data_IF_848358816765
#
_entry.id   IF_848358816765
#
_cell.length_a   1.000
_cell.length_b   1.000
_cell.length_c   1.000
_cell.angle_alpha   90.00
_cell.angle_beta   90.00
_cell.angle_gamma   90.00
#
_symmetry.space_group_name_H-M   'P 1'
#
loop_
_entity.id
_entity.type
_entity.pdbx_description
1 polymer ?
#
# COMPACT_ATOMS: atom_id res chain seq x y z
N UNK A 1 26.84 49.61 -54.27
CA UNK A 1 25.60 48.72 -52.83
C UNK A 1 24.86 47.38 -53.44
N UNK A 2 24.35 47.79 -54.97
CA UNK A 2 23.27 46.46 -55.10
C UNK A 2 23.60 45.29 -55.40
N UNK A 3 25.25 45.40 -56.23
CA UNK A 3 25.67 44.09 -56.82
C UNK A 3 26.56 43.43 -55.34
N UNK A 4 26.99 43.85 -54.56
CA UNK A 4 27.51 43.15 -53.34
C UNK A 4 26.43 42.51 -52.23
N UNK A 5 25.14 43.08 -52.25
CA UNK A 5 24.14 42.38 -51.94
C UNK A 5 24.11 41.24 -52.36
N UNK A 6 23.53 40.89 -53.98
CA UNK A 6 23.29 39.70 -54.59
C UNK A 6 24.64 38.50 -54.44
N UNK A 7 25.85 38.92 -54.49
CA UNK A 7 27.06 38.18 -54.67
C UNK A 7 26.78 37.61 -52.74
N UNK A 8 26.74 38.40 -51.94
CA UNK A 8 26.54 38.04 -50.33
C UNK A 8 24.96 36.56 -50.64
N UNK A 9 23.96 37.20 -51.51
CA UNK A 9 23.13 36.51 -50.90
C UNK A 9 23.11 35.17 -52.21
N UNK A 10 23.87 34.68 -52.92
CA UNK A 10 24.32 33.70 -53.78
C UNK A 10 25.18 33.23 -52.90
N UNK A 11 25.99 33.53 -52.27
CA UNK A 11 27.23 33.17 -51.65
C UNK A 11 26.68 32.17 -50.25
N UNK A 12 25.87 32.51 -49.76
CA UNK A 12 24.74 32.44 -48.76
C UNK A 12 24.35 31.55 -49.17
N UNK A 13 23.48 31.08 -50.07
CA UNK A 13 22.44 29.95 -50.89
C UNK A 13 23.42 28.70 -50.98
N UNK A 14 24.76 29.00 -52.03
CA UNK A 14 25.71 27.97 -52.52
C UNK A 14 26.08 27.22 -50.58
N UNK A 15 26.35 28.42 -49.78
CA UNK A 15 26.99 27.51 -48.44
C UNK A 15 25.86 26.87 -47.72
N UNK A 16 24.27 27.02 -47.91
CA UNK A 16 23.50 26.41 -47.26
C UNK A 16 22.49 25.12 -48.04
N UNK A 17 22.94 24.84 -49.45
CA UNK A 17 22.82 23.74 -50.28
C UNK A 17 24.13 23.17 -49.77
N UNK A 18 25.34 23.39 -49.69
CA UNK A 18 26.62 22.59 -49.55
C UNK A 18 26.28 21.73 -47.81
N UNK A 19 25.60 22.72 -47.10
CA UNK A 19 25.53 22.14 -45.62
C UNK A 19 24.31 20.97 -45.65
N UNK A 20 23.29 21.15 -46.48
CA UNK A 20 22.22 20.25 -46.71
C UNK A 20 22.22 19.22 -46.92
N UNK A 21 23.44 18.97 -48.62
CA UNK A 21 23.97 18.30 -49.16
C UNK A 21 24.95 17.23 -48.13
N UNK A 22 25.86 18.04 -47.09
CA UNK A 22 26.81 17.15 -46.59
C UNK A 22 26.01 16.76 -45.09
N UNK A 23 24.54 16.85 -44.67
CA UNK A 23 24.00 16.98 -43.80
C UNK A 23 23.23 15.61 -44.56
N UNK A 24 22.71 15.80 -45.60
CA UNK A 24 22.13 14.43 -46.08
C UNK A 24 23.05 13.13 -46.28
N UNK A 25 24.17 13.41 -46.76
CA UNK A 25 25.28 12.30 -46.91
C UNK A 25 25.91 11.81 -45.72
N UNK A 26 25.92 12.57 -44.68
CA UNK A 26 26.16 12.07 -43.25
C UNK A 26 25.29 11.45 -42.36
N UNK A 27 24.22 11.73 -42.42
CA UNK A 27 23.46 11.59 -41.19
C UNK A 27 22.11 10.07 -42.38
N UNK A 28 22.54 9.18 -41.87
CA UNK A 28 21.35 8.09 -42.29
C UNK A 28 19.89 8.42 -41.07
N UNK A 29 19.03 8.15 -41.73
CA UNK A 29 17.74 8.10 -41.03
C UNK A 29 18.12 6.57 -40.17
N UNK A 30 18.17 6.68 -39.11
CA UNK A 30 18.07 5.61 -38.33
C UNK A 30 16.42 5.69 -38.19
N UNK A 31 15.68 4.88 -38.71
CA UNK A 31 14.46 4.24 -38.67
C UNK A 31 14.33 4.07 -36.74
N UNK A 32 14.12 4.94 -35.83
CA UNK A 32 13.80 5.25 -34.79
C UNK A 32 12.21 4.20 -34.18
N UNK A 33 11.92 2.92 -34.00
CA UNK A 33 11.01 2.65 -33.75
C UNK A 33 10.50 3.38 -32.15
N UNK A 34 9.79 4.67 -32.30
CA UNK A 34 9.05 4.89 -31.60
C UNK A 34 8.31 3.58 -30.95
N UNK A 35 8.56 3.21 -29.93
CA UNK A 35 7.67 2.22 -29.01
C UNK A 35 7.05 2.72 -28.64
N UNK A 36 5.26 2.82 -28.95
CA UNK A 36 4.35 3.58 -28.75
C UNK A 36 4.88 3.56 -26.70
N UNK A 37 4.31 4.45 -25.97
CA UNK A 37 4.16 3.34 -23.98
C UNK A 37 2.79 2.76 -24.63
N UNK A 38 2.99 1.45 -24.12
CA UNK A 38 2.51 0.05 -23.36
C UNK A 38 1.32 0.85 -23.06
N UNK A 39 -0.40 0.26 -23.88
CA UNK A 39 -1.36 0.40 -23.35
C UNK A 39 -1.89 0.59 -21.70
N UNK A 40 -2.79 0.72 -21.29
CA UNK A 40 -2.79 1.01 -19.25
C UNK A 40 -3.25 -0.88 -19.65
N UNK A 41 -3.77 -1.51 -20.46
CA UNK A 41 -4.03 -3.00 -20.32
C UNK A 41 -2.50 -3.74 -20.28
N UNK A 42 -1.38 -3.50 -21.26
CA UNK A 42 -0.38 -3.95 -21.19
C UNK A 42 0.15 -3.81 -19.93
N UNK A 43 0.19 -3.00 -19.13
CA UNK A 43 0.77 -2.11 -18.34
C UNK A 43 0.42 -3.25 -16.80
N UNK A 44 -0.49 -3.51 -16.55
CA UNK A 44 -1.51 -4.45 -15.95
C UNK A 44 -1.09 -5.74 -16.13
N UNK A 45 -1.25 -6.44 -17.11
CA UNK A 45 -0.60 -7.55 -18.14
C UNK A 45 0.66 -7.56 -18.47
N UNK A 46 1.34 -8.34 -17.53
CA UNK A 46 2.75 -8.62 -19.31
C UNK A 46 2.48 -9.48 -20.00
N UNK A 47 2.05 -9.95 -19.70
CA UNK A 47 1.24 -11.52 -20.57
C UNK A 47 -0.16 -11.40 -21.60
N UNK A 48 -0.19 -10.37 -21.86
CA UNK A 48 -1.38 -10.00 -22.26
C UNK A 48 -1.17 -10.25 -24.16
N UNK A 49 0.38 -10.40 -24.80
CA UNK A 49 0.63 -10.58 -26.02
C UNK A 49 0.56 -12.35 -26.14
N UNK A 50 0.82 -12.89 -24.80
CA UNK A 50 1.21 -14.19 -24.89
C UNK A 50 -0.85 -14.86 -25.27
N UNK A 51 -1.87 -13.85 -24.54
CA UNK A 51 -3.07 -14.74 -24.30
C UNK A 51 -3.89 -14.17 -25.67
N UNK A 52 -3.34 -13.24 -26.40
CA UNK A 52 -4.05 -13.16 -27.81
C UNK A 52 -3.14 -14.06 -28.81
N UNK A 53 -2.08 -14.26 -28.86
CA UNK A 53 -1.44 -15.16 -29.59
C UNK A 53 -1.92 -16.56 -29.26
N UNK A 54 -2.33 -17.28 -27.74
CA UNK A 54 -2.88 -18.20 -27.31
C UNK A 54 -4.22 -18.46 -28.10
N UNK A 55 -5.04 -17.19 -28.28
CA UNK A 55 -6.38 -17.12 -28.56
C UNK A 55 -6.46 -17.46 -29.84
N UNK A 56 -5.82 -16.76 -30.71
CA UNK A 56 -5.25 -17.00 -31.98
C UNK A 56 -5.67 -18.00 -33.01
N UNK A 57 -5.09 -18.71 -32.01
CA UNK A 57 -4.14 -20.20 -32.25
C UNK A 57 -5.79 -21.41 -31.73
N UNK A 58 -6.64 -20.73 -31.37
CA UNK A 58 -7.58 -21.12 -30.78
C UNK A 58 -7.33 -22.42 -29.53
N UNK A 59 -6.30 -21.51 -28.92
CA UNK A 59 -6.67 -22.54 -27.30
C UNK A 59 -6.09 -21.15 -26.28
N UNK A 60 -7.45 -20.46 -25.93
CA UNK A 60 -7.44 -19.66 -24.89
C UNK A 60 -7.11 -19.76 -23.36
N UNK A 61 -6.17 -18.53 -22.82
CA UNK A 61 -5.65 -18.79 -21.95
C UNK A 61 -6.28 -18.34 -20.47
N UNK A 62 -6.23 -19.29 -19.34
CA UNK A 62 -7.05 -18.85 -18.48
C UNK A 62 -6.47 -18.08 -17.32
N UNK A 63 -7.34 -16.97 -16.59
CA UNK A 63 -6.18 -16.31 -15.60
C UNK A 63 -6.19 -16.94 -14.73
N UNK A 64 -5.39 -17.42 -13.92
CA UNK A 64 -5.63 -17.97 -11.93
C UNK A 64 -5.29 -16.76 -11.15
N UNK A 65 -6.46 -15.79 -10.23
CA UNK A 65 -5.91 -15.07 -9.69
C UNK A 65 -5.91 -15.37 -8.25
N UNK A 66 -6.52 -16.60 -8.04
CA UNK A 66 -6.24 -16.63 -6.24
C UNK A 66 -5.45 -17.88 -6.23
N UNK A 67 -5.06 -17.87 -5.09
CA UNK A 67 -4.78 -19.26 -4.82
C UNK A 67 -5.26 -20.65 -4.75
N UNK A 68 -6.87 -20.47 -4.31
CA UNK A 68 -7.67 -21.53 -4.14
C UNK A 68 -7.97 -21.81 -5.20
N UNK A 69 -8.28 -21.67 -7.07
CA UNK A 69 -8.49 -22.06 -7.85
C UNK A 69 -7.12 -22.97 -8.69
N UNK A 70 -6.12 -22.95 -8.13
CA UNK A 70 -4.88 -23.75 -8.59
C UNK A 70 -5.35 -25.41 -8.04
N UNK A 71 -6.14 -25.05 -6.75
CA UNK A 71 -6.14 -26.63 -6.05
C UNK A 71 -7.86 -27.35 -7.27
N UNK A 72 -8.36 -26.26 -8.38
CA UNK A 72 -9.49 -27.00 -8.70
C UNK A 72 -8.75 -26.97 -10.39
N UNK A 73 -7.56 -27.20 -10.57
CA UNK A 73 -7.62 -27.23 -11.56
C UNK A 73 -8.26 -28.92 -12.46
N UNK A 74 -8.05 -28.54 -13.70
CA UNK A 74 -8.98 -29.43 -14.66
C UNK A 74 -7.68 -31.02 -14.67
N UNK A 75 -8.09 -31.92 -15.19
CA UNK A 75 -6.92 -32.97 -15.00
C UNK A 75 -6.66 -33.00 -16.59
N UNK A 76 -5.12 -32.86 -16.88
CA UNK A 76 -4.68 -32.79 -18.23
C UNK A 76 -4.57 -31.56 -18.67
N UNK A 77 -4.66 -30.67 -18.18
CA UNK A 77 -4.88 -29.37 -18.26
C UNK A 77 -3.34 -28.97 -18.08
N UNK A 78 -3.10 -27.40 -18.74
CA UNK A 78 -2.00 -26.74 -18.36
C UNK A 78 -1.86 -25.60 -17.65
N UNK A 79 -0.47 -25.59 -16.61
CA UNK A 79 -0.65 -24.65 -15.57
C UNK A 79 0.98 -23.92 -15.81
N UNK A 80 0.70 -22.64 -16.46
CA UNK A 80 1.82 -21.72 -16.52
C UNK A 80 2.00 -20.89 -15.35
N UNK A 81 3.16 -21.08 -14.54
CA UNK A 81 3.31 -20.82 -13.30
C UNK A 81 4.43 -19.49 -13.07
N UNK A 82 4.10 -17.97 -13.33
CA UNK A 82 5.13 -17.30 -13.07
C UNK A 82 6.24 -17.41 -11.78
N UNK A 83 7.37 -16.74 -11.95
CA UNK A 83 8.11 -16.55 -10.46
C UNK A 83 7.16 -16.14 -9.63
N UNK A 84 6.60 -14.97 -9.50
CA UNK A 84 6.33 -14.07 -8.22
C UNK A 84 5.22 -15.00 -7.37
N UNK A 85 5.19 -16.57 -7.00
CA UNK A 85 4.71 -17.33 -6.61
C UNK A 85 4.70 -17.77 -5.13
N UNK A 86 5.87 -17.56 -4.41
CA UNK A 86 6.14 -17.89 -3.16
C UNK A 86 5.39 -17.47 -2.06
N UNK A 87 4.61 -16.36 -2.16
CA UNK A 87 3.43 -16.14 -0.84
C UNK A 87 2.29 -17.25 -1.27
N UNK A 88 2.15 -17.75 -2.03
CA UNK A 88 0.83 -18.35 -2.87
C UNK A 88 1.08 -20.11 -2.90
N UNK A 89 2.50 -20.32 -2.99
CA UNK A 89 2.66 -21.52 -3.16
C UNK A 89 3.32 -22.30 -1.73
N UNK A 90 2.21 -23.11 -0.66
CA UNK A 90 3.11 -23.36 0.41
C UNK A 90 3.79 -24.62 -0.36
N UNK A 91 4.20 -25.95 0.93
CA UNK A 91 4.72 -26.91 0.61
C UNK A 91 3.35 -27.88 0.61
N UNK A 92 2.35 -27.52 0.87
CA UNK A 92 1.16 -28.46 0.91
C UNK A 92 0.74 -28.33 -0.38
N UNK A 93 0.61 -26.85 -0.73
CA UNK A 93 0.16 -26.66 -2.35
C UNK A 93 1.11 -27.48 -3.13
N UNK A 94 2.39 -27.00 -2.98
CA UNK A 94 3.07 -28.02 -3.91
C UNK A 94 2.94 -29.20 -4.69
N UNK A 95 2.81 -30.37 -2.85
CA UNK A 95 2.52 -31.54 -3.61
C UNK A 95 1.27 -32.00 -3.51
N UNK A 96 0.35 -31.48 -4.07
CA UNK A 96 -1.06 -31.35 -4.84
C UNK A 96 -0.47 -30.56 -6.30
N UNK A 97 -0.35 -29.95 -6.32
CA UNK A 97 0.53 -29.57 -7.82
C UNK A 97 1.09 -30.75 -8.19
N UNK A 98 2.35 -31.44 -7.98
CA UNK A 98 2.85 -32.25 -8.00
C UNK A 98 1.86 -33.95 -7.78
N UNK A 99 1.07 -34.15 -7.55
CA UNK A 99 0.03 -34.79 -7.73
C UNK A 99 -0.61 -34.71 -8.98
N UNK A 100 -1.52 -33.43 -9.34
CA UNK A 100 -2.23 -32.96 -10.42
C UNK A 100 -1.42 -33.81 -11.69
N UNK A 101 0.15 -32.77 -11.74
CA UNK A 101 0.91 -33.12 -12.68
C UNK A 101 0.98 -34.75 -12.98
N UNK A 102 0.97 -35.50 -11.84
CA UNK A 102 1.14 -36.90 -12.13
C UNK A 102 0.29 -37.57 -12.37
N UNK A 103 -0.98 -36.79 -12.35
CA UNK A 103 -2.42 -37.45 -12.72
C UNK A 103 -2.27 -37.07 -14.41
N UNK A 104 -1.59 -36.28 -14.89
CA UNK A 104 -1.33 -35.80 -16.37
C UNK A 104 -1.52 -34.27 -16.92
N UNK A 105 -1.26 -33.50 -15.79
CA UNK A 105 -1.42 -31.92 -16.11
C UNK A 105 -0.01 -31.63 -16.64
N UNK A 106 0.39 -30.85 -17.21
CA UNK A 106 1.88 -30.32 -17.40
C UNK A 106 2.02 -28.59 -16.86
N UNK A 107 2.85 -28.88 -16.11
CA UNK A 107 3.09 -27.75 -15.41
C UNK A 107 4.81 -26.60 -16.07
N UNK A 108 4.43 -25.64 -16.51
CA UNK A 108 5.44 -24.77 -16.36
C UNK A 108 5.49 -23.83 -16.00
N UNK A 109 6.87 -23.93 -15.51
CA UNK A 109 7.25 -23.23 -13.73
C UNK A 109 8.64 -22.01 -14.12
N UNK A 110 8.51 -20.98 -13.68
CA UNK A 110 9.92 -20.08 -13.52
C UNK A 110 10.62 -20.34 -12.46
N UNK A 111 11.94 -20.91 -12.89
CA UNK A 111 12.99 -21.00 -11.49
C UNK A 111 13.24 -19.72 -10.84
N UNK A 112 12.66 -18.91 -10.42
CA UNK A 112 13.08 -17.57 -9.79
C UNK A 112 14.28 -17.86 -8.71
N UNK A 113 15.29 -17.09 -8.55
CA UNK A 113 16.46 -16.65 -7.91
C UNK A 113 16.41 -16.98 -6.28
N UNK A 114 14.96 -17.78 -5.78
CA UNK A 114 15.07 -18.14 -4.30
C UNK A 114 15.28 -19.73 -4.24
N UNK A 115 16.44 -20.00 -3.42
CA UNK A 115 16.70 -21.11 -2.80
C UNK A 115 15.86 -21.65 -1.69
N UNK A 116 14.59 -20.96 -1.64
CA UNK A 116 13.68 -21.53 -0.83
C UNK A 116 11.91 -21.70 -1.32
N UNK A 117 12.20 -22.00 -2.58
CA UNK A 117 10.68 -22.36 -3.14
C UNK A 117 10.31 -24.00 -3.00
N UNK A 118 10.01 -24.48 -2.10
CA UNK A 118 9.28 -25.72 -1.63
C UNK A 118 9.22 -26.86 -3.10
N UNK A 119 8.39 -25.81 -4.00
CA UNK A 119 8.06 -26.91 -5.35
C UNK A 119 9.67 -27.19 -6.15
N UNK A 120 10.42 -25.94 -6.24
CA UNK A 120 11.77 -26.36 -7.02
C UNK A 120 12.44 -27.41 -6.13
N UNK A 121 12.83 -27.22 -4.48
CA UNK A 121 13.38 -28.46 -3.99
C UNK A 121 13.15 -29.78 -3.83
N UNK A 122 11.69 -29.78 -4.25
CA UNK A 122 11.27 -31.19 -4.57
C UNK A 122 11.45 -31.93 -5.94
N UNK A 123 11.98 -31.15 -6.86
CA UNK A 123 12.30 -31.30 -7.98
C UNK A 123 14.17 -31.23 -8.38
N UNK A 124 14.20 -30.94 -6.85
CA UNK A 124 15.89 -31.13 -7.12
C UNK A 124 16.76 -29.89 -7.46
N UNK A 125 15.90 -28.80 -7.69
CA UNK A 125 16.30 -28.00 -8.74
C UNK A 125 17.09 -26.45 -7.88
N UNK A 126 18.48 -26.40 -8.48
CA UNK A 126 18.76 -24.95 -7.54
C UNK A 126 19.17 -24.37 -8.24
N UNK A 127 19.83 -22.49 -8.46
CA UNK A 127 19.95 -21.91 -9.36
C UNK A 127 21.81 -21.83 -8.91
N UNK A 128 21.61 -22.23 -10.18
CA UNK A 128 23.87 -22.29 -10.37
C UNK A 128 24.35 -21.73 -10.01
N UNK A 129 25.35 -22.09 -8.66
CA UNK A 129 26.49 -21.57 -8.46
C UNK A 129 27.66 -21.76 -8.55
N UNK A 130 28.35 -20.53 -9.40
CA UNK A 130 29.89 -20.58 -10.08
C UNK A 130 30.97 -21.08 -8.95
N UNK A 131 31.74 -21.85 -8.76
CA UNK A 131 32.97 -22.18 -7.95
C UNK A 131 33.19 -21.51 -7.40
N UNK A 132 33.77 -21.33 -6.16
CA UNK A 132 34.05 -19.99 -5.40
C UNK A 132 35.67 -19.99 -5.66
N UNK A 133 35.84 -19.00 -6.44
CA UNK A 133 37.18 -18.76 -7.00
C UNK A 133 37.16 -17.87 -8.63
N UNK A 134 35.91 -18.28 -9.07
CA UNK A 134 36.03 -17.83 -10.75
C UNK A 134 35.17 -16.10 -10.55
N UNK A 135 34.71 -15.67 -9.71
CA UNK A 135 33.96 -14.59 -9.45
C UNK A 135 35.90 -13.38 -9.54
N UNK A 136 35.46 -13.14 -10.48
CA UNK A 136 36.48 -11.80 -10.52
C UNK A 136 36.34 -11.04 -10.30
N UNK A 137 36.27 -10.42 -8.65
CA UNK A 137 35.74 -9.04 -8.49
C UNK A 137 36.41 -7.55 -9.18
N UNK A 138 35.36 -7.34 -9.91
CA UNK A 138 35.53 -5.61 -10.65
C UNK A 138 36.19 -5.67 -12.12
N UNK A 139 35.04 -5.93 -12.49
CA UNK A 139 34.85 -5.27 -14.48
C UNK A 139 34.31 -4.17 -14.36
N UNK A 140 35.01 -3.14 -13.72
CA UNK A 140 34.11 -1.47 -13.70
C UNK A 140 33.81 -1.34 -15.26
N UNK A 141 33.83 -2.52 -16.34
CA UNK A 141 33.31 -1.97 -17.69
C UNK A 141 31.91 -2.11 -17.65
N UNK A 142 30.95 -2.46 -16.71
CA UNK A 142 29.15 -2.38 -16.92
C UNK A 142 28.38 -0.82 -17.50
N UNK A 143 29.08 -0.26 -17.80
CA UNK A 143 28.63 1.36 -19.21
C UNK A 143 28.98 1.23 -20.13
N UNK A 144 29.67 0.45 -21.04
CA UNK A 144 29.42 0.46 -22.26
C UNK A 144 29.12 -1.07 -23.54
N UNK A 145 28.00 -0.96 -23.40
CA UNK A 145 27.36 -1.72 -23.88
C UNK A 145 26.53 -2.98 -23.88
N UNK A 146 25.06 -2.44 -24.06
CA UNK A 146 24.24 -2.99 -23.49
C UNK A 146 24.80 -4.56 -24.30
N UNK A 147 24.96 -5.78 -23.27
CA UNK A 147 25.50 -7.02 -23.54
C UNK A 147 24.71 -7.48 -24.26
N UNK A 148 24.99 -8.17 -25.57
CA UNK A 148 24.03 -8.98 -26.23
C UNK A 148 23.09 -9.78 -25.99
N UNK A 149 22.36 -10.03 -25.17
CA UNK A 149 21.51 -11.15 -23.94
C UNK A 149 22.09 -11.90 -24.84
N UNK A 150 23.03 -13.00 -24.12
CA UNK A 150 23.69 -14.50 -24.43
C UNK A 150 22.00 -15.29 -25.23
N UNK A 151 22.30 -15.39 -26.02
CA UNK A 151 21.20 -16.19 -26.90
C UNK A 151 21.94 -17.79 -26.83
N UNK A 152 20.88 -18.41 -26.20
CA UNK A 152 21.05 -20.36 -26.24
C UNK A 152 19.94 -20.54 -27.21
N UNK A 153 20.48 -22.05 -27.98
CA UNK A 153 19.50 -22.80 -28.49
C UNK A 153 18.81 -23.90 -27.71
N UNK A 154 17.68 -24.02 -27.79
CA UNK A 154 16.69 -25.24 -27.45
C UNK A 154 16.79 -26.15 -28.41
N UNK A 155 17.51 -27.10 -28.09
CA UNK A 155 16.99 -28.24 -28.89
C UNK A 155 15.43 -28.99 -28.35
N UNK A 156 14.43 -28.88 -28.73
CA UNK A 156 13.46 -29.76 -28.64
C UNK A 156 13.64 -31.24 -29.03
N UNK A 157 13.71 -32.42 -28.30
CA UNK A 157 13.98 -33.32 -28.65
C UNK A 157 12.64 -34.43 -29.84
N UNK A 158 11.16 -33.87 -29.22
CA UNK A 158 10.00 -34.55 -29.74
C UNK A 158 9.71 -33.85 -30.97
N UNK A 159 10.56 -33.01 -31.82
CA UNK A 159 10.51 -32.63 -33.11
C UNK A 159 11.70 -32.41 -34.11
N UNK A 160 13.36 -32.41 -33.51
CA UNK A 160 14.72 -32.09 -33.37
C UNK A 160 14.98 -30.78 -34.08
N UNK A 161 13.91 -29.82 -33.14
CA UNK A 161 13.79 -28.50 -33.82
C UNK A 161 15.00 -27.80 -32.33
N UNK A 162 15.79 -26.37 -33.31
CA UNK A 162 16.25 -25.99 -32.45
C UNK A 162 15.52 -24.61 -32.29
N UNK A 163 15.27 -24.10 -31.43
CA UNK A 163 14.95 -22.68 -30.81
C UNK A 163 15.93 -21.80 -30.64
N UNK A 164 15.75 -21.02 -31.18
CA UNK A 164 16.73 -19.47 -29.91
C UNK A 164 15.88 -18.91 -29.12
N UNK A 165 16.68 -18.89 -27.53
CA UNK A 165 15.95 -18.36 -26.76
C UNK A 165 16.84 -17.29 -26.36
N UNK A 166 16.55 -15.94 -25.72
CA UNK A 166 17.25 -15.13 -24.80
C UNK A 166 17.46 -15.74 -23.39
N UNK A 167 18.47 -15.56 -23.04
CA UNK A 167 18.59 -16.02 -22.04
C UNK A 167 18.92 -14.88 -20.55
N UNK A 168 17.76 -14.89 -19.60
CA UNK A 168 17.64 -13.88 -18.57
C UNK A 168 17.85 -13.70 -17.71
N UNK A 169 17.85 -15.19 -17.10
CA UNK A 169 17.83 -15.92 -15.40
C UNK A 169 19.01 -15.71 -15.00
N UNK A 170 19.10 -17.09 -14.21
CA UNK A 170 20.28 -17.30 -13.00
C UNK A 170 20.07 -18.91 -13.95
N UNK A 171 20.81 -19.33 -14.46
CA UNK A 171 21.53 -21.03 -14.51
C UNK A 171 21.07 -21.84 -13.65
N UNK A 172 20.24 -23.37 -14.14
CA UNK A 172 19.78 -24.10 -13.29
C UNK A 172 20.60 -24.92 -12.96
N UNK A 173 21.10 -25.54 -11.75
CA UNK A 173 21.46 -27.02 -11.81
C UNK A 173 20.36 -27.97 -11.35
N UNK A 174 20.45 -29.08 -11.99
CA UNK A 174 19.17 -30.57 -11.21
C UNK A 174 20.03 -31.29 -10.26
N UNK A 175 19.68 -31.45 -9.01
CA UNK A 175 20.49 -32.78 -8.71
C UNK A 175 19.88 -34.25 -9.06
N UNK A 176 18.22 -34.11 -8.44
CA UNK A 176 17.82 -35.13 -8.98
C UNK A 176 16.32 -35.26 -8.71
N UNK A 177 15.25 -35.39 -9.16
CA UNK A 177 15.10 -36.44 -10.30
C UNK A 177 16.06 -35.95 -11.68
N UNK A 178 16.41 -36.69 -12.63
CA UNK A 178 17.03 -36.34 -13.97
C UNK A 178 16.30 -36.23 -14.44
N UNK A 179 16.65 -34.68 -15.52
CA UNK A 179 15.76 -34.07 -16.32
C UNK A 179 15.83 -35.19 -17.58
N UNK A 180 14.51 -35.43 -18.37
CA UNK A 180 13.87 -35.95 -19.58
C UNK A 180 14.99 -35.52 -19.97
N UNK A 181 14.77 -34.25 -20.68
CA UNK A 181 16.20 -33.28 -21.48
C UNK A 181 16.41 -31.96 -20.90
N UNK A 182 17.53 -31.69 -21.12
CA UNK A 182 18.04 -29.93 -20.32
C UNK A 182 18.66 -29.10 -21.73
N UNK A 183 18.31 -27.66 -21.60
CA UNK A 183 18.42 -27.17 -23.03
C UNK A 183 19.53 -25.73 -21.61
N UNK A 184 20.51 -25.61 -22.40
CA UNK A 184 21.21 -24.67 -21.75
C UNK A 184 22.68 -24.49 -22.59
N UNK A 185 24.02 -23.65 -21.77
CA UNK A 185 25.24 -23.34 -22.32
C UNK A 185 26.12 -25.03 -21.69
N UNK A 186 25.80 -24.96 -21.01
CA UNK A 186 26.31 -26.38 -20.49
C UNK A 186 25.85 -27.53 -19.82
N UNK A 187 25.94 -28.46 -19.43
CA UNK A 187 25.47 -29.57 -18.79
C UNK A 187 25.08 -29.04 -16.93
N UNK A 188 25.94 -27.83 -16.53
CA UNK A 188 25.67 -27.42 -15.23
C UNK A 188 24.97 -26.45 -15.58
N UNK A 189 24.77 -25.63 -16.69
CA UNK A 189 24.09 -24.30 -17.12
C UNK A 189 23.35 -24.06 -18.03
N UNK A 190 22.12 -24.65 -17.11
CA UNK A 190 20.52 -24.95 -18.07
C UNK A 190 19.62 -23.97 -17.83
N UNK A 191 19.04 -23.30 -18.77
CA UNK A 191 17.92 -22.28 -19.08
C UNK A 191 16.57 -23.06 -18.94
N UNK A 192 16.69 -24.39 -19.53
CA UNK A 192 15.69 -25.13 -19.50
C UNK A 192 16.27 -26.25 -18.86
N UNK A 193 15.02 -26.63 -18.18
CA UNK A 193 15.12 -28.12 -17.47
C UNK A 193 13.71 -29.03 -17.77
N UNK A 194 13.42 -30.25 -18.35
CA UNK A 194 11.84 -30.66 -18.35
C UNK A 194 12.44 -32.44 -17.73
N UNK A 195 10.86 -32.47 -17.05
CA UNK A 195 10.60 -33.68 -16.45
C UNK A 195 9.67 -34.39 -17.09
N UNK A 196 9.61 -35.72 -17.18
CA UNK A 196 8.46 -36.45 -17.33
C UNK A 196 8.20 -36.66 -15.68
N UNK A 197 6.63 -36.65 -15.07
CA UNK A 197 6.38 -36.68 -13.65
C UNK A 197 4.79 -37.55 -13.54
N UNK A 198 4.91 -38.92 -13.36
CA UNK A 198 3.90 -40.12 -13.17
C UNK A 198 3.80 -40.07 -14.77
N UNK A 199 2.25 -39.44 -15.08
CA UNK A 199 1.57 -39.43 -16.42
C UNK A 199 1.91 -38.06 -17.26
N UNK A 200 2.33 -37.14 -16.28
CA UNK A 200 2.30 -35.73 -16.66
C UNK A 200 3.71 -34.91 -17.17
N UNK A 201 4.10 -33.74 -17.38
CA UNK A 201 5.13 -33.18 -17.68
C UNK A 201 5.48 -31.92 -16.67
N UNK A 202 6.71 -31.54 -16.51
CA UNK A 202 6.97 -30.49 -15.69
C UNK A 202 7.95 -29.87 -16.76
N UNK A 203 7.92 -28.56 -17.19
CA UNK A 203 9.10 -27.71 -17.58
C UNK A 203 9.47 -26.81 -16.74
N UNK A 204 10.89 -26.93 -16.52
CA UNK A 204 11.13 -25.85 -15.10
C UNK A 204 12.12 -24.63 -16.36
N UNK A 205 11.86 -23.27 -16.31
CA UNK A 205 12.58 -22.06 -17.03
C UNK A 205 12.59 -21.64 -16.21
N UNK A 206 14.24 -20.93 -16.66
CA UNK A 206 15.09 -20.25 -15.82
C UNK A 206 14.58 -18.53 -15.39
N UNK A 207 13.77 -18.11 -16.44
CA UNK A 207 13.15 -16.43 -16.55
C UNK A 207 11.88 -17.14 -17.71
N UNK A 208 10.91 -16.46 -17.07
CA UNK A 208 9.63 -16.42 -17.64
C UNK A 208 9.44 -15.50 -18.73
N UNK A 209 10.46 -13.91 -18.62
CA UNK A 209 10.46 -12.84 -19.09
C UNK A 209 10.23 -12.96 -20.45
N UNK A 210 10.86 -13.83 -21.14
CA UNK A 210 10.55 -14.46 -23.22
C UNK A 210 9.19 -14.51 -23.17
N UNK A 211 8.21 -14.82 -22.62
CA UNK A 211 6.63 -14.79 -22.83
C UNK A 211 6.39 -13.47 -22.77
N UNK A 212 6.91 -12.35 -21.91
CA UNK A 212 6.34 -11.11 -21.91
C UNK A 212 6.05 -10.21 -23.23
N UNK A 213 5.08 -8.96 -22.41
CA UNK A 213 4.62 -8.60 -24.08
C UNK A 213 5.61 -7.92 -24.81
N UNK A 214 6.97 -7.91 -23.98
CA UNK A 214 8.05 -7.14 -24.67
C UNK A 214 8.92 -7.88 -25.48
N UNK A 215 9.22 -8.99 -25.46
CA UNK A 215 9.94 -10.09 -25.69
C UNK A 215 9.38 -11.54 -26.51
N UNK A 216 7.94 -11.85 -26.19
CA UNK A 216 7.19 -12.69 -27.19
C UNK A 216 7.33 -13.06 -28.73
N UNK A 217 7.68 -11.49 -28.96
CA UNK A 217 8.08 -11.50 -30.65
C UNK A 217 9.29 -11.51 -31.11
N UNK A 218 10.13 -11.56 -30.21
CA UNK A 218 11.71 -11.42 -30.11
C UNK A 218 12.16 -12.97 -30.30
N UNK A 219 13.32 -13.73 -31.64
CA UNK A 219 13.82 -14.68 -31.89
C UNK A 219 12.41 -15.70 -31.57
N UNK A 220 12.94 -16.96 -31.20
CA UNK A 220 11.97 -18.04 -31.36
C UNK A 220 10.86 -18.56 -29.84
N UNK A 221 10.90 -17.40 -29.40
CA UNK A 221 9.98 -17.11 -28.02
C UNK A 221 8.61 -17.64 -28.08
N UNK A 222 7.48 -17.29 -28.56
CA UNK A 222 6.73 -17.71 -29.32
C UNK A 222 6.40 -19.03 -30.44
N UNK A 223 7.32 -19.06 -30.91
CA UNK A 223 7.57 -20.95 -31.43
C UNK A 223 7.57 -21.64 -30.29
N UNK A 224 8.43 -21.47 -29.37
CA UNK A 224 8.90 -22.54 -29.02
C UNK A 224 7.87 -22.67 -27.49
N UNK A 225 7.57 -21.69 -26.54
CA UNK A 225 6.05 -21.73 -25.87
C UNK A 225 4.96 -22.69 -26.39
N UNK A 226 4.33 -22.11 -27.95
CA UNK A 226 4.03 -23.24 -28.75
C UNK A 226 3.97 -24.87 -28.85
N UNK A 227 5.27 -25.10 -29.11
CA UNK A 227 5.90 -26.35 -29.56
C UNK A 227 6.19 -27.07 -28.71
N UNK A 228 6.78 -26.65 -26.93
CA UNK A 228 5.60 -26.92 -25.96
C UNK A 228 4.75 -27.72 -25.52
N UNK A 229 3.64 -26.86 -25.89
CA UNK A 229 2.13 -26.96 -25.17
C UNK A 229 1.45 -27.80 -26.60
N UNK A 230 2.05 -27.83 -27.73
CA UNK A 230 1.82 -28.90 -28.46
C UNK A 230 2.47 -30.38 -28.68
N UNK A 231 3.33 -29.90 -27.85
CA UNK A 231 4.00 -31.37 -27.83
C UNK A 231 3.64 -32.73 -26.62
N UNK A 232 3.48 -31.29 -25.47
CA UNK A 232 3.46 -32.02 -24.17
C UNK A 232 2.21 -31.86 -23.33
N UNK A 233 0.98 -31.34 -24.03
CA UNK A 233 -0.52 -31.02 -23.85
C UNK A 233 -1.53 -30.30 -24.89
N UNK A 234 -1.74 -31.39 -25.86
CA UNK A 234 -2.17 -30.67 -27.38
C UNK A 234 -3.50 -29.94 -26.98
N UNK A 235 -3.97 -30.91 -26.12
CA UNK A 235 -5.82 -30.94 -25.67
C UNK A 235 -6.37 -30.23 -24.41
N UNK A 236 -5.11 -29.71 -23.49
CA UNK A 236 -5.96 -29.23 -22.27
C UNK A 236 -6.05 -27.65 -21.91
N UNK A 237 -6.75 -27.13 -21.43
CA UNK A 237 -6.91 -26.15 -20.89
C UNK A 237 -5.37 -25.33 -20.39
N UNK A 238 -5.56 -24.47 -20.73
CA UNK A 238 -4.21 -23.55 -20.37
C UNK A 238 -4.36 -22.33 -19.68
N UNK A 239 -4.06 -22.02 -18.05
CA UNK A 239 -4.20 -21.56 -17.11
C UNK A 239 -2.63 -21.02 -16.81
N UNK A 240 -2.62 -19.24 -16.42
CA UNK A 240 -1.54 -18.36 -16.35
C UNK A 240 -1.97 -18.30 -14.84
N UNK A 241 -0.83 -18.26 -13.86
CA UNK A 241 -0.72 -18.01 -12.55
C UNK A 241 0.33 -17.38 -12.12
N UNK A 242 0.21 -15.84 -12.72
CA UNK A 242 1.15 -14.93 -13.15
C UNK A 242 1.51 -13.78 -11.61
N UNK A 243 0.20 -13.38 -11.57
CA UNK A 243 0.35 -12.25 -10.65
C UNK A 243 -1.00 -13.20 -9.54
N UNK A 244 -0.75 -13.61 -8.70
CA UNK A 244 -1.67 -14.02 -8.02
C UNK A 244 -1.98 -12.67 -6.75
N UNK A 245 -3.04 -12.07 -7.09
CA UNK A 245 -3.32 -11.05 -6.30
C UNK A 245 -3.56 -11.57 -4.41
N UNK A 246 -2.52 -11.19 -3.26
CA UNK A 246 -2.70 -11.62 -2.45
C UNK A 246 -4.38 -10.76 -2.00
N UNK A 247 -5.18 -11.47 -1.72
CA UNK A 247 -6.49 -11.36 -1.33
C UNK A 247 -6.64 -9.54 -0.37
N UNK A 248 -6.83 -9.18 -0.77
CA UNK A 248 -7.08 -7.96 0.11
C UNK A 248 -7.46 -8.53 1.55
N UNK A 249 -7.51 -8.36 2.61
CA UNK A 249 -7.42 -8.06 4.10
C UNK A 249 -8.89 -8.70 4.28
N UNK A 250 -9.88 -7.60 3.59
CA UNK A 250 -11.44 -8.05 3.20
C UNK A 250 -11.79 -9.08 2.66
N UNK A 251 -11.48 -8.98 1.41
CA UNK A 251 -11.20 -10.32 0.99
C UNK A 251 -11.53 -11.70 1.52
N UNK A 252 -10.24 -11.25 2.30
CA UNK A 252 -10.03 -12.76 2.99
C UNK A 252 -10.59 -12.89 4.11
N UNK A 253 -10.86 -11.71 4.99
CA UNK A 253 -11.85 -11.66 5.96
C UNK A 253 -13.48 -12.47 5.48
N UNK A 254 -13.99 -11.37 4.31
CA UNK A 254 -15.43 -11.68 3.15
C UNK A 254 -15.44 -13.23 3.30
N UNK A 255 -14.28 -14.00 2.90
CA UNK A 255 -14.20 -15.24 2.42
C UNK A 255 -14.38 -16.03 3.16
N UNK A 256 -13.43 -15.93 4.30
CA UNK A 256 -12.67 -16.87 5.02
C UNK A 256 -13.30 -16.92 6.54
N UNK A 257 -13.66 -15.18 7.01
CA UNK A 257 -14.29 -15.23 8.35
C UNK A 257 -15.44 -14.22 8.15
N UNK A 258 -16.03 -14.55 7.07
CA UNK A 258 -17.56 -13.99 7.31
C UNK A 258 -18.39 -14.16 8.54
N UNK A 259 -18.43 -15.17 9.66
CA UNK A 259 -18.88 -15.75 10.56
C UNK A 259 -18.50 -14.56 11.78
N UNK A 260 -17.06 -14.16 11.94
CA UNK A 260 -16.54 -13.01 12.71
C UNK A 260 -16.79 -11.85 11.87
N UNK A 261 -17.48 -11.54 11.35
CA UNK A 261 -17.76 -10.00 10.32
C UNK A 261 -19.29 -9.54 10.92
N UNK A 262 -20.28 -10.86 11.01
CA UNK A 262 -21.06 -11.10 12.14
C UNK A 262 -21.47 -10.76 13.18
N UNK A 263 -21.17 -11.87 13.64
CA UNK A 263 -20.55 -11.45 15.17
C UNK A 263 -19.88 -10.28 15.68
N UNK A 264 -19.22 -9.79 15.22
CA UNK A 264 -18.75 -8.59 15.19
C UNK A 264 -19.79 -7.31 14.82
N UNK A 265 -20.51 -7.26 14.08
CA UNK A 265 -21.76 -6.21 13.59
C UNK A 265 -22.78 -6.40 14.69
N UNK A 266 -23.12 -7.35 15.29
CA UNK A 266 -24.31 -7.92 15.98
C UNK A 266 -23.79 -7.42 17.51
N UNK A 267 -22.30 -7.77 18.07
CA UNK A 267 -21.61 -6.93 19.33
C UNK A 267 -21.68 -6.09 19.20
N UNK A 268 -21.41 -5.07 18.32
CA UNK A 268 -21.55 -4.05 18.22
C UNK A 268 -22.95 -3.40 18.23
N UNK A 269 -23.61 -4.01 17.40
CA UNK A 269 -25.42 -3.36 17.62
C UNK A 269 -25.89 -3.71 18.92
N UNK A 270 -25.27 -4.42 19.70
CA UNK A 270 -25.99 -4.59 21.08
C UNK A 270 -25.25 -3.94 21.97
N UNK A 271 -23.90 -3.98 21.69
CA UNK A 271 -23.06 -2.69 22.77
C UNK A 271 -23.59 -1.42 22.47
N UNK A 272 -24.25 -0.78 21.06
CA UNK A 272 -25.02 0.24 20.97
C UNK A 272 -25.93 0.53 21.55
N UNK A 273 -27.19 -0.63 21.26
CA UNK A 273 -28.33 -0.53 21.98
C UNK A 273 -28.28 -0.53 23.60
N UNK A 274 -26.78 -1.04 24.39
CA UNK A 274 -26.92 -0.66 25.34
C UNK A 274 -26.44 0.75 25.58
N UNK A 275 -25.62 1.26 25.01
CA UNK A 275 -25.31 2.70 25.42
C UNK A 275 -26.42 4.48 24.84
N UNK A 276 -26.99 3.61 23.51
CA UNK A 276 -28.05 4.68 23.29
C UNK A 276 -28.88 4.79 24.54
N UNK A 277 -28.98 5.93 25.13
CA UNK A 277 -29.97 6.55 26.11
C UNK A 277 -31.42 6.01 25.67
N UNK A 278 -32.44 5.34 26.13
CA UNK A 278 -33.67 5.11 25.71
C UNK A 278 -34.39 6.31 26.16
N UNK A 279 -34.81 6.86 25.04
CA UNK A 279 -35.34 8.27 25.31
C UNK A 279 -36.52 8.37 26.11
N UNK A 280 -36.29 7.62 26.94
CA UNK A 280 -37.72 8.24 28.35
C UNK A 280 -38.13 9.91 27.87
N UNK A 281 -39.73 9.62 28.31
CA UNK A 281 -40.09 10.99 27.96
C UNK A 281 -39.19 11.48 28.90
N UNK A 282 -38.79 13.12 28.49
CA UNK A 282 -37.65 14.19 29.50
C UNK A 282 -38.75 14.34 30.36
N UNK A 283 -38.93 13.85 31.64
CA UNK A 283 -39.63 14.41 32.51
C UNK A 283 -39.04 15.75 32.44
N UNK A 284 -39.63 16.95 32.74
CA UNK A 284 -39.11 18.59 32.75
C UNK A 284 -38.37 18.34 34.32
N UNK A 285 -36.97 18.21 33.71
CA UNK A 285 -36.27 18.43 35.26
C UNK A 285 -36.86 19.54 35.85
N UNK A 286 -37.43 19.66 37.95
CA UNK A 286 -37.51 20.53 38.10
C UNK A 286 -36.68 21.48 38.01
N UNK A 287 -37.89 22.98 37.60
CA UNK A 287 -36.25 23.46 37.67
C UNK A 287 -35.87 24.22 39.07
N UNK A 288 -34.64 23.72 38.88
CA UNK A 288 -33.84 24.01 40.38
C UNK A 288 -34.54 25.32 40.49
N UNK A 289 -35.74 25.77 41.82
CA UNK A 289 -35.97 27.15 42.34
C UNK A 289 -34.44 27.93 42.07
N UNK A 290 -33.94 28.56 41.52
CA UNK A 290 -32.53 29.37 42.19
C UNK A 290 -33.42 29.80 43.23
N UNK A 291 -32.65 29.15 44.52
CA UNK A 291 -32.83 29.61 45.53
C UNK A 291 -32.41 31.09 45.73
N UNK A 292 -33.31 31.90 46.07
CA UNK A 292 -33.22 33.39 45.91
C UNK A 292 -31.97 33.55 47.07
N UNK A 293 -31.23 34.58 46.44
CA UNK A 293 -30.27 35.13 47.05
C UNK A 293 -30.96 35.47 48.57
N UNK A 294 -31.32 36.40 48.18
CA UNK A 294 -32.56 37.44 49.59
C UNK A 294 -33.21 36.33 50.28
N UNK A 295 -34.01 35.12 50.34
CA UNK A 295 -34.70 34.55 50.47
C UNK A 295 -33.15 33.77 51.59
N UNK A 296 -32.51 33.50 50.67
CA UNK A 296 -31.33 32.32 51.75
C UNK A 296 -30.50 33.36 52.92
N UNK A 297 -30.52 34.56 52.01
CA UNK A 297 -29.63 35.73 53.66
C UNK A 297 -30.70 36.18 54.57
N UNK A 298 -31.93 36.03 54.16
CA UNK A 298 -33.28 36.18 55.17
C UNK A 298 -33.30 35.43 55.89
N UNK A 299 -33.52 34.02 55.59
CA UNK A 299 -33.55 33.16 56.62
C UNK A 299 -31.48 32.76 57.46
N UNK A 300 -30.56 33.31 57.22
CA UNK A 300 -29.52 33.60 57.84
C UNK A 300 -29.80 34.36 58.92
N UNK A 301 -30.12 35.46 58.34
CA UNK A 301 -30.25 36.72 58.99
C UNK A 301 -31.06 36.32 60.34
N UNK A 302 -32.23 35.51 60.25
CA UNK A 302 -33.45 35.01 61.02
C UNK A 302 -32.94 34.04 62.25
N UNK A 303 -31.60 33.34 61.80
CA UNK A 303 -31.24 32.71 62.52
C UNK A 303 -30.09 33.39 63.42
N UNK A 304 -29.29 33.86 63.04
CA UNK A 304 -28.35 35.25 63.67
C UNK A 304 -29.40 35.66 64.81
N UNK A 305 -30.16 36.54 64.03
CA UNK A 305 -30.65 37.14 65.24
C UNK A 305 -31.72 36.18 66.29
N UNK A 306 -31.88 35.13 66.24
CA UNK A 306 -32.76 34.27 66.96
C UNK A 306 -31.42 33.80 68.13
N UNK A 307 -30.52 33.50 67.56
CA UNK A 307 -29.28 33.11 68.32
C UNK A 307 -28.34 34.28 69.27
N UNK A 308 -28.82 35.37 69.21
CA UNK A 308 -28.05 36.12 70.15
C UNK A 308 -26.79 36.73 69.38
N UNK A 309 -26.64 36.81 67.84
CA UNK A 309 -25.70 36.76 67.22
C UNK A 309 -25.44 38.69 66.91
N UNK A 310 -26.49 39.43 67.30
CA UNK A 310 -26.51 40.63 66.78
C UNK A 310 -25.63 41.46 67.24
N UNK A 311 -24.81 41.32 68.16
CA UNK A 311 -23.75 41.86 68.67
C UNK A 311 -22.75 41.84 67.01
N UNK A 312 -22.31 40.88 67.25
CA UNK A 312 -21.38 40.25 66.22
C UNK A 312 -21.62 41.32 65.03
N UNK A 313 -22.64 41.27 64.38
CA UNK A 313 -23.18 41.56 62.93
C UNK A 313 -22.88 43.43 63.31
N UNK A 314 -23.76 43.65 64.25
CA UNK A 314 -23.27 45.27 64.12
C UNK A 314 -21.83 45.43 64.31
N UNK A 315 -21.13 44.90 65.43
CA UNK A 315 -19.32 45.14 65.05
C UNK A 315 -19.27 44.90 63.74
N UNK A 316 -19.37 43.79 62.47
CA UNK A 316 -18.93 44.14 61.69
C UNK A 316 -19.63 45.11 60.49
N UNK A 317 -20.57 45.52 60.65
CA UNK A 317 -21.72 46.53 59.83
C UNK A 317 -20.68 47.68 59.98
N UNK A 318 -20.62 48.12 61.45
CA UNK A 318 -19.73 49.58 61.94
C UNK A 318 -18.23 48.90 61.52
N UNK A 319 -17.37 48.11 61.54
CA UNK A 319 -16.36 48.22 60.93
C UNK A 319 -16.31 48.74 59.45
N UNK A 320 -17.17 48.04 58.94
CA UNK A 320 -17.53 48.50 56.93
C UNK A 320 -17.94 49.91 56.55
N UNK A 321 -18.55 50.31 57.49
CA UNK A 321 -19.05 51.13 57.90
C UNK A 321 -17.87 52.71 58.22
N UNK A 322 -16.69 52.22 59.35
CA UNK A 322 -15.74 53.24 59.44
C UNK A 322 -14.61 52.87 57.87
N UNK A 323 -14.93 51.61 57.61
CA UNK A 323 -13.80 51.72 56.46
C UNK A 323 -13.99 52.29 55.19
N UNK A 324 -15.63 52.49 54.84
CA UNK A 324 -16.00 53.19 54.22
C UNK A 324 -15.62 55.26 54.34
N UNK A 325 -15.77 55.06 55.33
CA UNK A 325 -16.13 57.05 55.90
C UNK A 325 -14.54 57.02 55.96
N UNK A 326 -13.50 56.39 56.09
CA UNK A 326 -12.19 56.44 56.12
C UNK A 326 -12.05 57.13 54.45
N UNK A 327 -12.26 55.91 53.63
CA UNK A 327 -11.36 55.90 52.38
C UNK A 327 -12.48 57.00 51.87
N UNK A 328 -13.32 57.88 51.85
CA UNK A 328 -14.28 58.58 51.48
C UNK A 328 -14.30 60.50 52.15
N UNK A 329 -14.34 60.07 53.31
CA UNK A 329 -13.80 61.52 54.09
C UNK A 329 -12.42 61.21 54.70
N UNK A 330 -11.48 61.01 54.47
CA UNK A 330 -10.55 60.79 55.43
C UNK A 330 -9.88 61.62 56.33
N UNK A 331 -10.24 63.47 56.04
CA UNK A 331 -9.90 64.82 57.16
C UNK A 331 -11.63 63.82 58.56
N UNK A 332 -12.18 63.38 57.97
CA UNK A 332 -13.32 63.14 59.69
C UNK A 332 -12.67 62.01 60.49
N UNK A 333 -12.09 60.85 59.90
CA UNK A 333 -11.35 60.30 60.99
C UNK A 333 -9.77 60.46 61.41
N UNK A 334 -9.84 61.86 61.22
CA UNK A 334 -8.69 62.26 62.15
C UNK A 334 -8.88 63.58 62.84
N UNK A 335 -10.32 64.03 62.89
CA UNK A 335 -10.93 64.78 63.68
C UNK A 335 -11.16 64.02 65.32
N UNK A 336 -11.40 64.79 66.50
CA UNK A 336 -12.08 64.01 67.98
C UNK A 336 -13.17 63.58 67.45
N UNK A 337 -13.76 62.66 68.14
CA UNK A 337 -14.57 61.51 68.29
C UNK A 337 -16.21 62.92 68.40
N UNK A 338 -16.01 63.39 69.36
CA UNK A 338 -16.75 64.56 69.33
C UNK A 338 -17.10 64.88 68.47
N UNK A 339 -16.35 66.20 67.21
CA UNK A 339 -16.39 66.43 66.13
C UNK A 339 -17.09 65.65 64.81
N UNK A 340 -16.31 64.38 64.92
CA UNK A 340 -16.86 63.31 63.91
C UNK A 340 -18.18 62.77 64.31
N UNK A 341 -18.52 62.79 64.94
CA UNK A 341 -20.45 62.34 65.40
C UNK A 341 -20.77 63.88 65.06
N UNK A 342 -21.01 64.77 64.84
CA UNK A 342 -21.66 66.27 64.61
C UNK A 342 -21.44 66.03 63.00
N UNK A 343 -20.02 66.21 62.43
CA UNK A 343 -20.00 66.52 61.31
C UNK A 343 -20.76 65.20 60.25
N UNK A 344 -20.78 63.89 60.84
CA UNK A 344 -21.37 62.56 60.59
C UNK A 344 -22.76 62.73 60.43
N UNK A 345 -23.60 63.38 61.69
CA UNK A 345 -24.86 63.66 62.27
C UNK A 345 -25.35 64.34 60.91
N UNK A 346 -24.50 65.75 60.51
CA UNK A 346 -24.65 66.74 59.35
C UNK A 346 -25.06 65.72 57.96
N UNK A 347 -24.23 65.04 57.72
CA UNK A 347 -24.03 64.16 56.52
C UNK A 347 -24.93 63.63 56.46
N UNK A 348 -25.23 62.42 57.43
CA UNK A 348 -26.77 61.35 57.78
C UNK A 348 -28.05 62.28 58.11
N UNK A 349 -28.20 63.23 58.26
CA UNK A 349 -29.04 64.64 58.30
C UNK A 349 -29.64 63.60 59.51
N UNK A 350 -29.38 63.38 60.75
CA UNK A 350 -29.93 62.35 61.59
C UNK A 350 -29.28 63.19 63.07
N UNK A 351 -30.27 62.55 64.13
CA UNK A 351 -29.59 63.45 65.72
C UNK A 351 -28.39 62.68 66.05
N UNK A 352 -26.86 63.89 66.79
CA UNK A 352 -26.10 63.08 67.15
C UNK A 352 -26.34 62.37 68.21
N UNK A 353 -27.49 62.40 68.94
CA UNK A 353 -27.44 60.93 70.06
C UNK A 353 -27.53 59.68 69.16
N UNK A 354 -28.39 59.83 68.20
CA UNK A 354 -28.66 58.25 67.39
C UNK A 354 -27.31 58.05 66.45
N UNK A 355 -26.40 59.27 66.17
CA UNK A 355 -25.42 58.43 65.47
C UNK A 355 -24.21 58.21 66.73
N UNK A 356 -24.47 58.67 67.84
CA UNK A 356 -23.07 57.29 69.37
C UNK A 356 -24.20 56.73 69.30
N UNK A 357 -24.93 56.11 69.55
CA UNK A 357 -25.41 55.36 69.60
C UNK A 357 -25.54 53.98 68.63
N UNK A 358 -25.29 54.14 67.69
CA UNK A 358 -25.01 53.51 66.29
C UNK A 358 -23.73 53.12 66.30
N UNK A 359 -22.33 54.24 66.84
CA UNK A 359 -21.29 53.91 66.71
C UNK A 359 -20.19 53.26 68.15
N UNK A 360 -21.26 53.35 69.32
CA UNK A 360 -20.45 52.73 70.21
C UNK A 360 -21.49 51.21 70.37
N UNK A 361 -19.87 50.70 71.15
CA UNK A 361 -20.15 49.49 71.08
C UNK A 361 -21.22 49.17 72.68
N UNK A 362 -22.45 49.03 72.59
CA UNK A 362 -22.73 48.52 74.35
C UNK A 362 -22.41 47.47 74.41
#
# INVERSE_FOLDING_TARGET
>A
MKRTIIWSLVAGLVLVTLITVWFLQNFEQVPSSHREPPQKEARRNPYLALEHLLKQLNRPLERVNSPSSLDQLAAGGVLILDGNRRRNVDPARSERLLNWVGQGGYLIVAAESASDDPLLKKLGISPYQPPQGQCKPGRKDADKGLEKAATTTVLLPANNTGYRLERFGHSLASSQPEPAWRAGVSDERNSLLHFAWGRGHITVVDDMSFLSNYRIGELDHAELIWALLQNYQPQGTIHLASRMETQTLWQWLAESAWMLLISSAVLTALWLWQIIPRFGGTLPMPIAERRDLAQHLSAIGRSVWREGGVAHWLASVRQAVQKRLSLRYPKLTQQDASEQRIALAKIAACKTIDIASAMTSG
#
